data_IF_933564756132
#
_entry.id   IF_933564756132
#
_cell.length_a   1.000
_cell.length_b   1.000
_cell.length_c   1.000
_cell.angle_alpha   90.00
_cell.angle_beta   90.00
_cell.angle_gamma   90.00
#
_symmetry.space_group_name_H-M   'P 1'
#
loop_
_entity.id
_entity.type
_entity.pdbx_description
1 polymer ?
#
# COMPACT_ATOMS: atom_id res chain seq x y z
N UNK A 1 -16.52 -6.65 116.73
CA UNK A 1 -15.45 -7.04 116.06
C UNK A 1 -13.88 -6.71 116.93
N UNK A 2 -13.48 -8.04 116.67
CA UNK A 2 -11.90 -7.74 117.30
C UNK A 2 -11.17 -7.52 116.37
N UNK A 3 -10.07 -7.46 116.65
CA UNK A 3 -8.67 -7.69 115.51
C UNK A 3 -7.95 -8.91 115.58
N UNK A 4 -7.97 -9.74 116.36
CA UNK A 4 -7.77 -11.20 116.47
C UNK A 4 -9.05 -11.48 114.98
N UNK A 5 -10.30 -11.39 115.14
CA UNK A 5 -11.24 -12.23 114.32
C UNK A 5 -10.90 -11.92 112.97
N UNK A 6 -10.66 -9.95 112.59
CA UNK A 6 -10.36 -9.69 111.65
C UNK A 6 -8.87 -10.28 110.69
N UNK A 7 -8.28 -10.62 111.43
CA UNK A 7 -7.01 -11.27 111.15
C UNK A 7 -6.92 -12.61 110.71
N UNK A 8 -7.69 -13.08 111.22
CA UNK A 8 -8.41 -14.93 111.14
C UNK A 8 -8.78 -14.42 110.08
N UNK A 9 -9.92 -13.74 109.37
CA UNK A 9 -10.87 -13.80 108.24
C UNK A 9 -9.98 -13.44 106.86
N UNK A 10 -9.06 -12.16 107.45
CA UNK A 10 -8.08 -11.81 106.32
C UNK A 10 -6.97 -13.33 105.89
N UNK A 11 -6.81 -13.98 106.85
CA UNK A 11 -5.62 -14.75 106.61
C UNK A 11 -6.37 -16.18 105.95
N UNK A 12 -7.58 -16.41 106.46
CA UNK A 12 -8.26 -17.60 105.87
C UNK A 12 -8.62 -16.92 104.04
N UNK A 13 -9.00 -15.59 103.80
CA UNK A 13 -9.60 -14.95 102.03
C UNK A 13 -7.93 -15.46 101.43
N UNK A 14 -7.09 -14.87 102.17
CA UNK A 14 -5.35 -15.00 101.46
C UNK A 14 -4.86 -16.22 100.97
N UNK A 15 -5.50 -17.38 101.72
CA UNK A 15 -5.00 -19.08 102.13
C UNK A 15 -5.99 -19.12 100.68
N UNK A 16 -7.15 -18.79 100.68
CA UNK A 16 -8.16 -19.55 99.41
C UNK A 16 -7.62 -18.94 98.35
N UNK A 17 -7.52 -17.05 98.22
CA UNK A 17 -7.45 -16.77 96.67
C UNK A 17 -5.56 -17.26 96.68
N UNK A 18 -4.79 -17.38 97.58
CA UNK A 18 -3.90 -18.50 96.92
C UNK A 18 -3.39 -19.66 96.19
N UNK A 19 -4.41 -20.34 96.66
CA UNK A 19 -4.97 -21.63 96.36
C UNK A 19 -5.80 -21.56 94.67
N UNK A 20 -6.29 -21.09 94.78
CA UNK A 20 -7.22 -20.55 93.15
C UNK A 20 -5.76 -20.17 92.39
N UNK A 21 -4.58 -18.90 93.05
CA UNK A 21 -3.68 -18.99 92.05
C UNK A 21 -2.72 -20.20 91.72
N UNK A 22 -2.94 -20.57 92.72
CA UNK A 22 -1.73 -21.80 92.45
C UNK A 22 -2.20 -22.72 91.45
N UNK A 23 -3.65 -23.42 91.45
CA UNK A 23 -4.46 -23.46 90.57
C UNK A 23 -4.24 -22.99 89.11
N UNK A 24 -4.60 -21.66 89.08
CA UNK A 24 -4.57 -21.27 87.80
C UNK A 24 -3.07 -21.40 86.85
N UNK A 25 -1.91 -20.92 88.19
CA UNK A 25 -0.49 -21.20 87.76
C UNK A 25 0.33 -22.67 87.30
N UNK A 26 -0.53 -24.04 88.21
CA UNK A 26 -0.02 -25.15 88.35
C UNK A 26 -1.20 -25.92 87.63
N UNK A 27 -2.93 -25.66 86.74
CA UNK A 27 -3.51 -26.58 86.54
C UNK A 27 -3.44 -27.19 85.55
N UNK A 28 -3.87 -28.09 84.96
CA UNK A 28 -3.72 -28.98 83.49
C UNK A 28 -4.09 -28.36 82.57
N UNK A 29 -3.69 -29.00 81.48
CA UNK A 29 -4.29 -27.80 80.21
C UNK A 29 -5.96 -27.82 79.56
N UNK A 30 -6.65 -28.83 80.28
CA UNK A 30 -8.23 -28.52 80.03
C UNK A 30 -8.44 -28.00 81.31
N UNK A 31 -8.13 -27.38 82.54
CA UNK A 31 -8.66 -27.19 83.52
C UNK A 31 -8.84 -25.31 83.36
N UNK A 32 -10.25 -25.21 83.86
CA UNK A 32 -10.60 -23.50 84.04
C UNK A 32 -10.89 -23.84 85.81
N UNK A 33 -10.53 -22.27 86.32
CA UNK A 33 -10.93 -22.48 87.98
C UNK A 33 -11.66 -21.04 87.75
N UNK A 34 -12.94 -21.43 88.82
CA UNK A 34 -13.90 -20.42 88.49
C UNK A 34 -13.84 -19.83 89.99
N UNK A 35 -13.02 -18.09 89.45
CA UNK A 35 -12.76 -17.57 91.15
C UNK A 35 -14.17 -16.16 91.21
N UNK A 36 -14.27 -15.61 91.93
CA UNK A 36 -14.81 -14.77 92.25
C UNK A 36 -15.63 -13.74 91.13
N UNK A 37 -14.83 -13.47 90.34
CA UNK A 37 -14.58 -12.46 88.85
C UNK A 37 -15.19 -13.72 87.96
N UNK A 38 -15.74 -15.28 87.74
CA UNK A 38 -15.99 -15.95 86.89
C UNK A 38 -14.36 -16.58 86.61
N UNK A 39 -15.10 -17.49 85.48
CA UNK A 39 -14.14 -19.07 85.09
C UNK A 39 -13.10 -18.10 84.64
N UNK A 40 -11.72 -18.63 85.09
CA UNK A 40 -10.48 -18.20 84.54
C UNK A 40 -9.39 -19.65 83.83
N UNK A 41 -8.61 -19.43 82.70
CA UNK A 41 -8.43 -20.51 82.42
C UNK A 41 -6.83 -20.61 83.43
N UNK A 42 -6.28 -22.00 83.26
CA UNK A 42 -5.19 -21.95 83.62
C UNK A 42 -3.70 -21.93 82.46
N UNK A 43 -2.91 -21.11 82.83
CA UNK A 43 -2.08 -21.08 81.86
C UNK A 43 -1.73 -22.09 81.30
N UNK A 44 -1.69 -23.84 81.87
CA UNK A 44 -1.28 -24.46 80.73
C UNK A 44 -2.59 -24.64 79.72
N UNK A 45 -4.14 -24.25 79.92
CA UNK A 45 -5.08 -24.45 79.13
C UNK A 45 -4.93 -23.10 78.24
N UNK A 46 -4.69 -22.47 78.57
CA UNK A 46 -4.43 -21.12 77.88
C UNK A 46 -2.96 -21.53 76.30
N UNK A 47 -2.28 -22.09 77.01
CA UNK A 47 -0.91 -22.49 75.73
C UNK A 47 -1.43 -23.40 74.84
N UNK A 48 -2.02 -24.87 75.59
CA UNK A 48 -2.98 -25.32 74.77
C UNK A 48 -3.30 -25.35 73.43
N UNK A 49 -4.78 -24.72 73.79
CA UNK A 49 -5.50 -23.71 72.77
C UNK A 49 -4.87 -22.42 72.26
N UNK A 50 -3.92 -21.90 72.40
CA UNK A 50 -3.06 -21.37 71.62
C UNK A 50 -2.00 -22.13 70.40
N UNK A 51 -1.84 -23.26 70.94
CA UNK A 51 -0.93 -24.27 69.81
C UNK A 51 -1.94 -24.59 68.89
N UNK A 52 -2.89 -25.27 69.55
CA UNK A 52 -4.24 -25.51 68.51
C UNK A 52 -4.69 -24.59 68.07
N UNK A 53 -4.65 -23.54 67.98
CA UNK A 53 -5.23 -22.23 67.24
C UNK A 53 -4.24 -21.74 65.92
N UNK A 54 -3.05 -22.18 66.60
CA UNK A 54 -1.68 -22.08 65.65
C UNK A 54 -1.55 -22.84 65.07
N UNK A 55 -1.55 -24.07 64.94
CA UNK A 55 -1.67 -25.35 63.80
C UNK A 55 -2.55 -25.84 63.28
N UNK A 56 -3.88 -25.14 63.63
CA UNK A 56 -4.82 -24.86 62.64
C UNK A 56 -4.72 -24.11 61.05
N UNK A 57 -4.54 -22.79 61.87
CA UNK A 57 -4.56 -21.82 61.17
C UNK A 57 -2.93 -22.06 59.82
N UNK A 58 -2.10 -22.75 60.13
CA UNK A 58 -1.01 -23.32 59.70
C UNK A 58 -0.81 -24.09 58.76
N UNK A 59 -2.09 -25.21 59.19
CA UNK A 59 -2.33 -26.32 58.51
C UNK A 59 -2.90 -25.55 57.11
N UNK A 60 -2.03 -26.70 55.80
CA UNK A 60 -2.48 -26.50 54.12
C UNK A 60 -1.59 -25.44 54.20
N UNK A 61 -0.79 -24.34 54.81
CA UNK A 61 -0.49 -23.26 54.02
C UNK A 61 0.87 -23.55 53.54
N UNK A 62 1.78 -24.49 53.78
CA UNK A 62 3.00 -25.44 52.76
C UNK A 62 2.11 -25.86 51.53
N UNK A 63 1.34 -26.67 51.71
CA UNK A 63 0.58 -26.74 50.11
C UNK A 63 0.18 -26.05 49.12
N UNK A 64 -0.20 -24.97 50.04
CA UNK A 64 -1.17 -23.69 49.42
C UNK A 64 0.39 -23.11 48.65
N UNK A 65 1.50 -23.06 49.26
CA UNK A 65 2.59 -22.73 48.49
C UNK A 65 3.43 -23.39 47.70
N UNK A 66 3.21 -24.75 47.89
CA UNK A 66 4.07 -25.36 46.82
C UNK A 66 3.09 -25.45 45.26
N UNK A 67 1.43 -25.31 45.73
CA UNK A 67 0.69 -24.85 44.31
C UNK A 67 1.04 -23.59 43.54
N UNK A 68 1.04 -22.82 44.46
CA UNK A 68 1.06 -21.09 43.83
C UNK A 68 2.32 -20.95 43.28
N UNK A 69 3.58 -21.67 43.72
CA UNK A 69 5.14 -21.84 43.09
C UNK A 69 4.90 -23.03 41.74
N UNK A 70 4.08 -24.00 41.77
CA UNK A 70 4.08 -24.70 40.60
C UNK A 70 3.10 -23.96 39.24
N UNK A 71 1.79 -23.14 40.08
CA UNK A 71 1.29 -22.61 39.07
C UNK A 71 1.95 -21.34 38.14
N UNK A 72 3.36 -20.88 39.26
CA UNK A 72 3.85 -19.64 38.55
C UNK A 72 5.05 -20.03 37.78
N UNK A 73 5.71 -21.07 38.00
CA UNK A 73 6.46 -21.87 37.10
C UNK A 73 6.22 -22.36 35.88
N UNK A 74 4.84 -22.97 35.88
CA UNK A 74 4.04 -23.29 34.16
C UNK A 74 3.78 -21.69 33.25
N UNK A 75 3.31 -20.71 34.83
CA UNK A 75 2.99 -19.33 34.08
C UNK A 75 4.08 -19.23 33.18
N UNK A 76 5.35 -19.46 33.74
CA UNK A 76 6.85 -19.06 33.09
C UNK A 76 7.24 -19.69 31.79
N UNK A 77 6.95 -20.68 32.28
CA UNK A 77 7.20 -21.60 30.94
C UNK A 77 6.45 -21.47 29.63
N UNK A 78 5.16 -20.79 29.87
CA UNK A 78 4.41 -20.91 29.53
C UNK A 78 4.76 -19.54 28.12
N UNK A 79 4.88 -18.45 29.10
CA UNK A 79 5.60 -17.33 28.59
C UNK A 79 7.05 -17.17 27.61
N UNK A 80 8.03 -18.12 28.26
CA UNK A 80 9.11 -18.36 27.50
C UNK A 80 8.29 -18.98 26.21
N UNK A 81 7.78 -19.98 26.29
CA UNK A 81 7.70 -20.14 24.92
C UNK A 81 6.75 -19.61 23.74
N UNK A 82 5.91 -18.65 24.30
CA UNK A 82 5.17 -17.65 23.22
C UNK A 82 6.33 -16.91 23.13
N UNK A 83 7.33 -16.18 23.53
CA UNK A 83 8.51 -15.63 23.43
C UNK A 83 9.20 -16.07 22.32
N UNK A 84 9.35 -17.30 22.56
CA UNK A 84 10.15 -17.54 21.24
C UNK A 84 9.70 -18.12 20.00
N UNK A 85 7.85 -18.29 20.03
CA UNK A 85 7.22 -18.31 18.54
C UNK A 85 6.94 -16.84 18.28
N UNK A 86 6.59 -15.72 19.42
CA UNK A 86 6.99 -14.72 18.46
C UNK A 86 8.02 -13.80 18.28
N UNK A 87 9.49 -14.29 18.46
CA UNK A 87 10.66 -14.06 17.58
C UNK A 87 10.92 -14.58 16.59
N UNK A 88 10.42 -16.17 16.69
CA UNK A 88 10.30 -17.35 15.44
C UNK A 88 9.59 -16.88 13.95
N UNK A 89 8.17 -15.65 14.71
CA UNK A 89 7.54 -15.47 13.25
C UNK A 89 7.73 -13.55 12.79
N UNK A 90 8.66 -12.84 13.81
CA UNK A 90 9.41 -12.05 13.60
C UNK A 90 10.41 -12.08 12.40
N UNK A 91 11.47 -13.11 13.05
CA UNK A 91 12.30 -13.70 11.84
C UNK A 91 12.29 -14.07 10.70
N UNK A 92 11.12 -14.62 10.34
CA UNK A 92 10.34 -15.64 9.34
C UNK A 92 9.83 -14.11 8.44
N UNK A 93 9.22 -13.01 9.34
CA UNK A 93 8.42 -11.75 8.90
C UNK A 93 9.53 -10.91 7.81
N UNK A 94 10.39 -11.05 8.75
CA UNK A 94 12.09 -10.09 8.16
C UNK A 94 12.64 -10.70 6.72
N UNK A 95 12.55 -12.14 7.19
CA UNK A 95 13.03 -13.21 5.65
C UNK A 95 12.35 -13.32 4.61
N UNK A 96 10.84 -13.16 4.67
CA UNK A 96 9.98 -12.27 3.74
C UNK A 96 10.30 -11.27 2.93
N UNK A 97 9.83 -10.77 3.63
CA UNK A 97 10.19 -8.93 3.54
C UNK A 97 11.91 -8.83 2.63
N UNK A 98 12.81 -9.57 2.96
CA UNK A 98 13.62 -9.47 2.42
C UNK A 98 13.31 -9.86 0.78
N UNK A 99 12.99 -11.33 1.03
CA UNK A 99 12.92 -11.74 -0.42
C UNK A 99 11.87 -11.04 -1.03
N UNK A 100 11.02 -10.59 -0.74
CA UNK A 100 9.94 -9.43 -1.55
C UNK A 100 11.01 -8.18 -2.27
N UNK A 101 11.87 -7.45 -0.98
CA UNK A 101 12.81 -6.76 -1.82
C UNK A 101 13.51 -6.69 -3.19
N UNK A 102 14.20 -8.01 -2.77
CA UNK A 102 15.17 -8.63 -3.76
C UNK A 102 14.08 -9.05 -4.84
N UNK A 103 13.25 -9.39 -4.87
CA UNK A 103 12.23 -9.91 -6.19
C UNK A 103 11.84 -8.66 -6.68
N UNK A 104 11.52 -7.39 -5.99
CA UNK A 104 10.80 -6.01 -6.64
C UNK A 104 12.12 -5.43 -7.13
N UNK A 105 13.03 -5.31 -6.37
CA UNK A 105 14.54 -5.10 -7.10
C UNK A 105 14.64 -5.76 -8.71
N UNK A 106 14.74 -7.10 -8.82
CA UNK A 106 15.34 -7.58 -9.70
C UNK A 106 14.48 -7.23 -11.09
N UNK A 107 12.85 -7.58 -10.58
CA UNK A 107 11.89 -7.14 -11.43
C UNK A 107 11.98 -5.69 -12.27
N UNK A 108 12.10 -5.08 -11.37
CA UNK A 108 12.63 -3.74 -11.56
C UNK A 108 13.70 -2.93 -13.01
N UNK A 109 14.52 -3.88 -12.06
CA UNK A 109 15.74 -3.68 -13.76
C UNK A 109 15.36 -4.40 -14.76
N UNK A 110 14.34 -5.40 -14.41
CA UNK A 110 14.11 -6.35 -15.81
C UNK A 110 13.13 -5.18 -16.45
N UNK A 111 12.32 -4.57 -16.13
CA UNK A 111 11.37 -3.75 -16.51
C UNK A 111 11.91 -2.65 -17.41
N UNK A 112 13.27 -2.34 -16.60
CA UNK A 112 14.14 -1.23 -17.28
C UNK A 112 14.87 -1.68 -18.81
N UNK A 113 15.42 -2.94 -18.55
CA UNK A 113 16.35 -3.75 -19.51
C UNK A 113 15.52 -4.23 -21.22
N UNK A 114 13.88 -4.55 -20.24
CA UNK A 114 12.84 -4.85 -21.21
C UNK A 114 12.53 -3.35 -22.05
N UNK A 115 11.58 -2.27 -21.77
CA UNK A 115 11.75 -0.97 -21.74
C UNK A 115 12.55 -0.58 -22.95
N UNK A 116 14.22 -1.10 -22.37
CA UNK A 116 15.71 -0.10 -23.53
C UNK A 116 15.38 -0.79 -24.61
N UNK A 117 15.43 -2.24 -24.41
CA UNK A 117 15.19 -3.60 -25.67
C UNK A 117 14.17 -3.28 -26.66
N UNK A 118 13.07 -2.53 -26.14
CA UNK A 118 11.53 -2.24 -26.71
C UNK A 118 11.67 -1.02 -27.61
N UNK A 119 12.57 0.03 -27.23
CA UNK A 119 13.11 1.59 -27.63
C UNK A 119 13.74 1.28 -28.66
N UNK A 120 14.86 0.49 -28.48
CA UNK A 120 16.07 -0.18 -29.65
C UNK A 120 15.21 -0.47 -30.78
N UNK A 121 14.39 -1.34 -30.24
CA UNK A 121 13.77 -2.02 -31.63
C UNK A 121 12.77 -1.29 -32.18
N UNK A 122 12.06 -0.59 -31.71
CA UNK A 122 11.11 0.54 -32.21
C UNK A 122 11.94 1.51 -33.15
N UNK A 123 13.58 2.15 -32.70
CA UNK A 123 14.51 3.41 -33.46
C UNK A 123 14.75 2.33 -34.91
N UNK A 124 14.72 0.74 -33.94
CA UNK A 124 15.57 -0.26 -35.98
C UNK A 124 14.36 -0.06 -36.41
N UNK A 125 13.46 -0.72 -36.40
CA UNK A 125 12.17 -0.49 -37.11
C UNK A 125 11.94 0.93 -37.59
N UNK A 126 12.14 1.73 -37.12
CA UNK A 126 11.66 3.31 -37.96
C UNK A 126 12.79 3.69 -38.72
N UNK A 127 13.80 3.40 -38.37
CA UNK A 127 15.11 3.35 -39.25
C UNK A 127 15.19 2.71 -40.53
N UNK A 128 14.46 1.47 -40.20
CA UNK A 128 14.36 0.21 -41.29
C UNK A 128 13.28 0.53 -42.32
N UNK A 129 12.23 1.64 -42.20
CA UNK A 129 11.03 1.72 -42.94
C UNK A 129 12.27 2.63 -43.90
N UNK A 130 13.19 3.81 -43.53
CA UNK A 130 13.35 4.82 -44.45
C UNK A 130 12.49 6.03 -44.63
N UNK A 131 11.92 6.24 -43.68
CA UNK A 131 10.55 7.76 -43.74
C UNK A 131 11.75 9.17 -43.79
N UNK A 132 11.76 10.01 -44.53
CA UNK A 132 12.62 11.09 -44.26
C UNK A 132 12.01 11.98 -43.48
N UNK A 133 12.91 12.57 -42.12
CA UNK A 133 12.65 12.62 -40.47
C UNK A 133 11.46 14.09 -40.48
N UNK A 134 11.61 14.90 -41.99
CA UNK A 134 10.43 16.22 -41.86
C UNK A 134 10.30 15.97 -42.91
N UNK A 135 8.79 16.34 -43.74
CA UNK A 135 8.23 16.94 -44.78
C UNK A 135 8.11 18.61 -44.52
N UNK A 136 8.81 19.50 -43.90
CA UNK A 136 8.51 20.69 -43.54
C UNK A 136 9.57 21.22 -45.15
N UNK A 137 8.85 21.65 -45.95
CA UNK A 137 9.28 22.68 -46.84
C UNK A 137 9.79 21.97 -48.24
N UNK A 138 8.86 20.43 -47.93
CA UNK A 138 8.81 19.75 -49.43
C UNK A 138 8.08 19.99 -50.07
N UNK A 139 7.35 21.38 -49.94
CA UNK A 139 6.05 21.48 -51.05
C UNK A 139 6.04 20.90 -52.57
N UNK A 140 5.30 20.36 -53.04
CA UNK A 140 5.52 20.03 -54.70
C UNK A 140 6.33 18.73 -54.76
N UNK A 141 6.58 17.93 -53.51
CA UNK A 141 7.59 17.09 -53.66
C UNK A 141 6.21 15.23 -53.26
N UNK A 142 6.57 14.83 -53.48
CA UNK A 142 5.14 13.34 -53.31
C UNK A 142 6.51 12.72 -52.61
N UNK A 143 6.50 11.44 -51.49
CA UNK A 143 7.17 10.34 -51.25
C UNK A 143 6.47 8.97 -51.95
N UNK A 144 7.57 8.81 -52.70
CA UNK A 144 7.67 7.34 -53.71
C UNK A 144 8.50 6.07 -52.34
N UNK A 145 8.38 5.30 -52.65
CA UNK A 145 9.51 3.88 -52.30
C UNK A 145 10.25 3.76 -53.27
N UNK A 146 11.57 3.55 -52.83
CA UNK A 146 13.03 3.61 -53.79
C UNK A 146 12.72 2.57 -54.53
N UNK A 147 13.45 2.19 -55.86
CA UNK A 147 13.47 1.49 -56.91
C UNK A 147 14.09 -0.03 -56.35
N UNK A 148 14.85 0.18 -55.54
CA UNK A 148 15.68 -0.89 -54.33
C UNK A 148 14.30 -2.04 -53.66
N UNK A 149 13.56 -1.04 -53.04
CA UNK A 149 12.75 -0.61 -51.65
C UNK A 149 13.30 -0.91 -50.57
N UNK A 150 14.44 -0.11 -50.30
CA UNK A 150 15.21 0.00 -49.38
C UNK A 150 14.58 1.44 -48.64
N UNK A 151 13.53 1.88 -48.76
CA UNK A 151 12.85 2.61 -47.96
C UNK A 151 11.95 3.80 -49.19
N UNK A 152 11.99 5.41 -48.14
CA UNK A 152 11.28 6.30 -49.01
C UNK A 152 12.10 7.58 -50.01
N UNK A 153 11.86 8.12 -50.63
CA UNK A 153 12.83 9.40 -51.19
C UNK A 153 11.48 10.28 -51.23
N UNK A 154 12.12 11.78 -52.03
CA UNK A 154 11.01 12.97 -51.95
C UNK A 154 11.39 12.62 -53.25
N UNK A 155 10.74 12.73 -54.37
CA UNK A 155 10.32 13.12 -56.35
C UNK A 155 9.46 14.57 -56.10
N UNK A 156 10.01 15.51 -56.85
CA UNK A 156 9.36 16.46 -57.51
C UNK A 156 8.16 15.69 -58.02
N UNK A 157 6.75 16.53 -57.70
CA UNK A 157 5.58 15.82 -58.53
C UNK A 157 5.82 16.53 -60.04
N UNK A 158 5.81 15.88 -61.33
CA UNK A 158 5.56 16.14 -62.35
C UNK A 158 4.38 16.94 -62.44
N UNK A 159 3.46 16.19 -61.99
CA UNK A 159 2.25 17.12 -61.93
C UNK A 159 2.15 18.47 -61.43
N UNK A 160 1.80 18.99 -62.80
CA UNK A 160 1.62 20.20 -62.39
C UNK A 160 0.01 20.72 -62.50
N UNK A 161 -0.69 19.98 -61.55
CA UNK A 161 -1.66 20.40 -60.89
C UNK A 161 -2.32 21.53 -61.33
N UNK A 162 -3.22 22.51 -61.91
CA UNK A 162 -3.70 23.66 -62.27
C UNK A 162 -5.13 23.85 -61.57
N UNK A 163 -5.11 24.83 -60.25
CA UNK A 163 -6.65 25.20 -60.07
C UNK A 163 -7.61 25.70 -60.87
N UNK A 164 -8.64 25.56 -61.24
CA UNK A 164 -9.36 26.39 -61.97
C UNK A 164 -10.85 26.80 -61.38
N UNK A 165 -10.88 28.10 -60.82
CA UNK A 165 -12.25 28.48 -60.42
C UNK A 165 -13.39 29.10 -61.46
N UNK A 166 -14.28 28.76 -61.41
CA UNK A 166 -15.19 29.39 -61.83
C UNK A 166 -16.19 30.28 -61.17
N UNK A 167 -16.61 31.47 -61.84
CA UNK A 167 -17.51 32.21 -60.79
C UNK A 167 -17.98 33.01 -61.63
N UNK A 168 -19.35 33.52 -61.27
CA UNK A 168 -19.73 34.29 -62.40
C UNK A 168 -19.65 35.74 -61.83
N UNK A 169 -19.67 36.96 -62.95
CA UNK A 169 -19.81 38.58 -62.66
C UNK A 169 -20.90 38.52 -61.54
N UNK A 170 -20.45 40.17 -61.09
CA UNK A 170 -21.39 40.49 -60.08
C UNK A 170 -22.98 40.38 -60.84
N UNK A 171 -23.21 40.91 -62.02
CA UNK A 171 -24.04 41.23 -62.79
C UNK A 171 -24.59 39.84 -63.10
N UNK A 172 -24.10 39.04 -63.12
CA UNK A 172 -24.09 37.55 -63.60
C UNK A 172 -24.32 37.25 -64.90
N UNK A 173 -23.65 37.98 -65.98
CA UNK A 173 -23.70 38.28 -67.20
C UNK A 173 -22.89 37.60 -68.03
N UNK A 174 -21.69 37.46 -67.15
CA UNK A 174 -20.35 37.01 -67.57
C UNK A 174 -19.93 35.74 -66.70
N UNK A 175 -19.39 34.45 -67.25
CA UNK A 175 -18.78 33.75 -66.59
C UNK A 175 -16.99 34.15 -66.50
N UNK A 176 -16.22 33.94 -65.18
CA UNK A 176 -15.00 34.50 -64.99
C UNK A 176 -14.21 33.04 -64.93
N UNK A 177 -12.99 33.08 -65.35
CA UNK A 177 -12.01 32.28 -65.08
C UNK A 177 -11.38 32.78 -63.95
N UNK A 178 -10.43 31.64 -63.06
CA UNK A 178 -9.53 32.42 -62.36
C UNK A 178 -8.34 30.62 -62.58
N UNK A 179 -7.24 31.00 -62.82
CA UNK A 179 -6.45 29.59 -63.41
C UNK A 179 -5.39 29.78 -62.50
N UNK A 180 -4.91 29.67 -61.20
CA UNK A 180 -3.40 29.38 -61.65
C UNK A 180 -3.13 28.24 -60.48
N UNK A 181 -1.74 28.41 -59.61
CA UNK A 181 -0.94 27.19 -58.96
C UNK A 181 -0.36 27.05 -58.09
N UNK A 182 0.01 28.53 -57.28
CA UNK A 182 0.81 28.63 -56.31
C UNK A 182 0.57 29.77 -55.08
N UNK A 183 -1.01 29.49 -55.42
CA UNK A 183 -1.79 30.53 -54.29
C UNK A 183 -2.99 30.13 -53.72
N UNK A 184 -2.87 30.31 -52.14
CA UNK A 184 -4.08 29.89 -51.63
C UNK A 184 -5.81 30.56 -51.88
N UNK A 185 -6.93 29.49 -52.41
CA UNK A 185 -8.08 29.57 -52.61
C UNK A 185 -8.98 29.43 -51.74
N UNK A 186 -10.05 30.44 -51.25
CA UNK A 186 -10.84 30.11 -50.59
C UNK A 186 -12.03 29.26 -51.77
N UNK A 187 -12.42 27.95 -51.29
CA UNK A 187 -13.58 27.26 -52.25
C UNK A 187 -14.32 28.24 -52.62
N UNK A 188 -15.43 28.84 -51.26
CA UNK A 188 -16.81 28.93 -51.72
C UNK A 188 -16.18 30.64 -52.42
N UNK A 189 -15.45 31.22 -52.76
CA UNK A 189 -15.15 32.22 -53.92
C UNK A 189 -15.77 31.44 -55.12
N UNK A 190 -16.21 30.57 -55.53
CA UNK A 190 -16.25 29.87 -56.88
C UNK A 190 -17.63 29.29 -56.97
N UNK A 191 -18.11 29.49 -58.35
CA UNK A 191 -19.43 28.57 -57.82
C UNK A 191 -19.42 27.13 -58.47
N UNK A 192 -18.15 27.39 -59.14
CA UNK A 192 -17.61 25.93 -59.24
C UNK A 192 -16.02 25.74 -59.66
N UNK A 193 -15.23 24.77 -58.84
CA UNK A 193 -13.87 24.37 -59.23
C UNK A 193 -13.22 23.05 -59.40
N UNK A 194 -12.46 23.00 -60.15
CA UNK A 194 -11.72 21.82 -59.89
C UNK A 194 -9.97 22.23 -60.09
N UNK A 195 -9.32 20.96 -59.73
CA UNK A 195 -7.96 21.13 -59.37
C UNK A 195 -7.33 19.53 -60.60
N UNK A 196 -6.87 20.06 -61.78
CA UNK A 196 -6.58 18.74 -62.55
C UNK A 196 -5.29 18.94 -63.52
N UNK A 197 -4.71 17.95 -64.08
CA UNK A 197 -3.55 17.89 -65.07
C UNK A 197 -4.01 17.48 -66.42
N UNK A 198 -3.31 18.12 -67.47
CA UNK A 198 -3.51 17.84 -68.65
C UNK A 198 -4.63 18.17 -69.34
N UNK A 199 -5.71 18.89 -68.34
CA UNK A 199 -6.65 19.74 -69.29
C UNK A 199 -6.38 21.41 -68.61
N UNK A 200 -6.95 22.18 -70.05
CA UNK A 200 -6.97 23.54 -69.78
C UNK A 200 -8.18 23.75 -70.15
N UNK A 201 -8.85 24.50 -69.52
CA UNK A 201 -10.14 25.46 -70.15
C UNK A 201 -10.03 27.03 -70.36
N UNK A 202 -10.85 27.31 -71.05
CA UNK A 202 -10.66 28.26 -71.72
C UNK A 202 -11.93 29.19 -71.58
N UNK A 203 -12.72 30.55 -71.84
CA UNK A 203 -13.78 31.18 -71.69
C UNK A 203 -13.23 32.07 -73.39
N UNK A 204 -14.19 31.51 -74.26
CA UNK A 204 -14.17 31.75 -75.72
C UNK A 204 -15.70 32.35 -75.84
N UNK A 205 -16.40 33.29 -76.54
CA UNK A 205 -17.52 33.77 -76.68
C UNK A 205 -18.73 33.63 -75.63
N UNK A 206 -18.50 33.84 -74.19
CA UNK A 206 -18.90 33.50 -73.09
C UNK A 206 -19.22 31.98 -73.09
N UNK A 207 -18.79 30.87 -73.47
CA UNK A 207 -18.91 29.73 -73.89
C UNK A 207 -17.83 28.81 -72.73
N UNK A 208 -18.12 27.93 -72.05
CA UNK A 208 -16.63 27.22 -71.12
C UNK A 208 -16.66 26.12 -72.52
N UNK A 209 -14.80 25.91 -73.02
CA UNK A 209 -14.14 25.05 -73.64
C UNK A 209 -13.53 24.58 -72.84
N UNK A 210 -13.49 23.27 -73.03
CA UNK A 210 -12.04 22.30 -72.42
C UNK A 210 -11.23 21.93 -73.64
N UNK A 211 -10.09 21.52 -73.15
CA UNK A 211 -9.04 21.27 -73.81
C UNK A 211 -8.24 20.45 -73.41
N UNK A 212 -7.73 19.27 -74.38
CA UNK A 212 -6.68 18.14 -73.34
C UNK A 212 -5.40 18.63 -73.59
N UNK A 213 -4.62 19.26 -72.72
CA UNK A 213 -3.22 19.26 -72.93
C UNK A 213 -2.46 18.21 -73.68
N UNK A 214 -2.13 17.98 -74.84
CA UNK A 214 -1.45 17.24 -75.59
C UNK A 214 -0.06 17.42 -75.40
N UNK A 215 0.84 16.50 -74.92
CA UNK A 215 2.02 17.17 -74.58
C UNK A 215 2.79 16.71 -75.60
N UNK A 216 3.83 17.60 -76.11
CA UNK A 216 5.33 17.87 -76.58
C UNK A 216 5.29 16.48 -76.82
N UNK A 217 5.74 16.47 -78.30
CA UNK A 217 5.87 14.79 -79.04
C UNK A 217 7.74 14.64 -78.17
N UNK A 218 7.11 13.18 -78.19
CA UNK A 218 8.43 12.64 -77.62
C UNK A 218 8.87 12.06 -78.63
N UNK A 219 9.69 13.11 -79.58
CA UNK A 219 10.94 12.30 -80.51
C UNK A 219 11.87 11.49 -80.09
N UNK A 220 11.14 10.27 -80.12
CA UNK A 220 12.16 9.23 -80.27
C UNK A 220 13.16 9.78 -81.31
N UNK A 221 14.14 10.14 -80.74
CA UNK A 221 15.53 10.04 -81.39
C UNK A 221 16.33 8.70 -81.87
N UNK A 222 16.83 8.58 -83.26
CA UNK A 222 16.94 7.28 -83.19
C UNK A 222 17.97 6.53 -82.43
#
# INVERSE_FOLDING_TARGET
MSLQTDLHQAVAQVTADSALLHTVVHGTALQTVTTEGGDVATVAKLLADADARINLAADGILAQSQAAAQDALTSAELASSEAERAQTTADQGVADTTAVLNQVQTSGNQILVDAEAVLQQVIARLLAVGLPDALAGAQGMLLRVKADESGYELVPTVASPRFYGFALSADGSELLLTEERDQTFEADAFDAWTVTEGVHFALENNALVMKLGIGTALEAQP
#
